data_IF_028700250407
#
_entry.id   IF_028700250407
#
_cell.length_a   1.000
_cell.length_b   1.000
_cell.length_c   1.000
_cell.angle_alpha   90.00
_cell.angle_beta   90.00
_cell.angle_gamma   90.00
#
_symmetry.space_group_name_H-M   'P 1'
#
loop_
_entity.id
_entity.type
_entity.pdbx_description
1 polymer ?
#
# COMPACT_ATOMS: atom_id res chain seq x y z
N UNK A 1 29.55 -4.12 8.23
CA UNK A 1 30.60 -5.33 8.43
C UNK A 1 30.95 -5.42 6.83
N UNK A 2 32.58 -5.65 7.45
CA UNK A 2 33.72 -5.72 5.91
C UNK A 2 33.00 -6.94 5.53
N UNK A 3 33.44 -7.05 4.15
CA UNK A 3 33.53 -8.63 3.31
C UNK A 3 34.33 -9.42 3.52
N UNK A 4 35.39 -9.11 4.23
CA UNK A 4 36.86 -9.82 4.65
C UNK A 4 35.97 -10.57 6.61
N UNK A 5 35.09 -10.24 7.15
CA UNK A 5 34.63 -10.31 8.37
C UNK A 5 33.37 -11.68 7.71
N UNK A 6 32.99 -11.47 7.21
CA UNK A 6 31.93 -12.12 6.71
C UNK A 6 31.97 -13.88 5.84
N UNK A 7 33.42 -13.50 5.42
CA UNK A 7 34.10 -14.76 4.78
C UNK A 7 34.85 -15.76 6.25
N UNK A 8 35.38 -15.33 7.34
CA UNK A 8 35.34 -15.79 8.21
C UNK A 8 34.67 -16.28 8.67
N UNK A 9 33.34 -15.87 9.19
CA UNK A 9 32.20 -16.35 9.42
C UNK A 9 31.64 -17.94 8.87
N UNK A 10 31.86 -17.60 7.92
CA UNK A 10 30.86 -18.74 6.71
C UNK A 10 32.23 -20.05 6.60
N UNK A 11 33.83 -19.53 6.83
CA UNK A 11 34.84 -20.38 7.31
C UNK A 11 34.44 -21.53 8.16
N UNK A 12 33.79 -20.73 9.38
CA UNK A 12 33.82 -21.61 10.71
C UNK A 12 31.93 -22.25 10.52
N UNK A 13 31.99 -22.48 9.23
CA UNK A 13 30.15 -23.46 9.35
C UNK A 13 28.86 -22.33 9.45
N UNK A 14 28.63 -21.41 10.17
CA UNK A 14 28.05 -20.32 10.06
C UNK A 14 27.40 -20.48 8.53
N UNK A 15 26.30 -20.49 8.75
CA UNK A 15 25.27 -20.32 7.56
C UNK A 15 24.54 -19.04 8.24
N UNK A 16 24.62 -17.79 7.52
CA UNK A 16 23.34 -17.32 7.75
C UNK A 16 22.49 -17.31 6.44
N UNK A 17 21.49 -16.99 7.14
CA UNK A 17 19.86 -16.66 6.60
C UNK A 17 20.43 -15.69 5.95
N UNK A 18 21.09 -15.12 4.64
CA UNK A 18 20.95 -13.56 4.08
C UNK A 18 18.90 -13.55 4.29
N UNK A 19 18.17 -12.72 4.64
CA UNK A 19 17.03 -12.29 4.21
C UNK A 19 17.18 -12.46 2.84
N UNK A 20 16.54 -13.36 1.63
CA UNK A 20 16.53 -12.60 0.06
C UNK A 20 16.22 -11.58 0.57
N UNK A 21 16.90 -10.92 -0.46
CA UNK A 21 17.24 -9.44 -1.01
C UNK A 21 15.95 -9.62 -2.02
N UNK A 22 14.68 -8.97 -1.84
CA UNK A 22 13.65 -8.77 -2.44
C UNK A 22 14.64 -8.16 -3.52
N UNK A 23 14.88 -8.93 -4.64
CA UNK A 23 15.01 -8.33 -5.76
C UNK A 23 14.09 -7.59 -5.95
N UNK A 24 14.36 -6.49 -6.88
CA UNK A 24 13.16 -5.04 -6.48
C UNK A 24 13.39 -5.41 -8.16
N UNK A 25 12.85 -6.44 -8.19
CA UNK A 25 12.05 -7.03 -9.61
C UNK A 25 10.99 -5.86 -10.06
N UNK A 26 11.32 -4.94 -10.69
CA UNK A 26 10.46 -4.06 -11.37
C UNK A 26 9.05 -4.50 -11.33
N UNK A 27 8.44 -3.98 -10.16
CA UNK A 27 7.27 -4.40 -9.76
C UNK A 27 6.42 -2.68 -9.89
N UNK A 28 6.79 -1.34 -10.04
CA UNK A 28 5.95 -0.48 -10.58
C UNK A 28 5.43 -0.09 -11.74
N UNK A 29 5.53 -1.38 -12.84
CA UNK A 29 4.77 -1.62 -13.59
C UNK A 29 3.27 -1.78 -13.76
N UNK A 30 2.91 -2.39 -12.80
CA UNK A 30 1.61 -2.76 -12.17
C UNK A 30 0.60 -2.53 -11.21
N UNK A 31 1.33 -1.38 -10.43
CA UNK A 31 0.74 -0.45 -9.57
C UNK A 31 -0.75 1.01 -9.97
N UNK A 32 -1.55 0.77 -9.23
CA UNK A 32 -2.78 1.66 -9.77
C UNK A 32 -2.57 2.83 -8.75
N UNK A 33 -2.91 3.77 -8.86
CA UNK A 33 -3.22 5.16 -8.05
C UNK A 33 -4.09 6.04 -8.49
N UNK A 34 -5.10 5.58 -7.37
CA UNK A 34 -6.37 6.34 -7.37
C UNK A 34 -6.80 7.29 -6.29
N UNK A 35 -7.30 8.40 -6.81
CA UNK A 35 -7.57 9.63 -6.25
C UNK A 35 -9.09 9.79 -5.84
N UNK A 36 -9.40 10.28 -4.64
CA UNK A 36 -10.61 10.16 -4.04
C UNK A 36 -10.81 11.45 -3.60
N UNK A 37 -11.34 12.80 -4.09
CA UNK A 37 -11.99 14.10 -3.96
C UNK A 37 -10.52 14.92 -3.29
N UNK A 38 -9.09 14.32 -4.71
CA UNK A 38 -7.91 15.39 -4.25
C UNK A 38 -7.29 15.08 -3.08
N UNK A 39 -7.99 14.70 -2.09
CA UNK A 39 -7.42 14.62 -0.45
C UNK A 39 -6.90 12.98 -0.01
N UNK A 40 -7.79 12.19 -1.05
CA UNK A 40 -7.60 10.42 -0.30
C UNK A 40 -6.59 9.57 -1.40
N UNK A 41 -5.35 9.27 -1.59
CA UNK A 41 -4.64 8.20 -2.18
C UNK A 41 -5.32 6.70 -2.07
N UNK A 42 -5.73 6.00 -3.24
CA UNK A 42 -5.30 4.96 -2.85
C UNK A 42 -4.77 4.03 -3.99
N UNK A 43 -4.16 3.42 -3.33
CA UNK A 43 -2.92 2.39 -4.41
C UNK A 43 -2.52 0.93 -4.20
N UNK A 44 -2.37 0.62 -5.33
CA UNK A 44 -2.21 -1.12 -4.93
C UNK A 44 -2.21 -1.83 -6.52
N UNK A 45 -1.86 -2.81 -6.64
CA UNK A 45 -1.67 -3.63 -7.50
C UNK A 45 -3.17 -3.74 -8.54
N UNK A 46 -2.79 -3.53 -9.85
CA UNK A 46 -3.81 -3.17 -10.93
C UNK A 46 -4.61 -4.57 -11.23
N UNK A 47 -4.11 -5.83 -10.53
CA UNK A 47 -4.74 -6.80 -11.05
C UNK A 47 -5.81 -7.51 -9.18
N UNK A 48 -4.94 -7.13 -8.41
CA UNK A 48 -5.88 -7.04 -7.24
C UNK A 48 -7.43 -6.33 -7.56
N UNK A 49 -7.41 -5.05 -8.11
CA UNK A 49 -8.42 -3.76 -8.17
C UNK A 49 -9.24 -4.71 -9.12
N UNK A 50 -8.36 -5.49 -10.22
CA UNK A 50 -9.93 -6.10 -11.50
C UNK A 50 -10.25 -7.32 -10.62
N UNK A 51 -10.03 -7.94 -9.88
CA UNK A 51 -10.28 -9.38 -8.84
C UNK A 51 -11.22 -8.91 -8.27
N UNK A 52 -10.98 -7.66 -7.37
CA UNK A 52 -12.09 -7.04 -6.65
C UNK A 52 -12.90 -6.04 -6.45
N UNK A 53 -13.61 -5.35 -7.57
CA UNK A 53 -13.76 -4.11 -7.89
C UNK A 53 -14.37 -3.77 -7.43
N UNK A 54 -15.73 -3.74 -6.20
CA UNK A 54 -16.44 -3.64 -5.18
C UNK A 54 -14.95 -2.58 -4.04
N UNK A 55 -14.10 -3.10 -4.07
CA UNK A 55 -13.43 -1.94 -2.76
C UNK A 55 -13.27 -1.34 -2.95
N UNK A 56 -12.93 0.19 -3.98
CA UNK A 56 -13.15 1.39 -4.12
C UNK A 56 -14.41 1.80 -4.03
N UNK A 57 -15.89 1.57 -5.07
CA UNK A 57 -16.67 2.08 -3.88
C UNK A 57 -17.02 2.04 -2.34
N UNK A 58 -17.01 1.07 -1.58
CA UNK A 58 -16.87 0.57 -0.76
C UNK A 58 -15.96 1.28 -0.12
N UNK A 59 -14.69 1.90 -0.45
CA UNK A 59 -14.01 2.73 0.37
C UNK A 59 -14.45 4.25 0.34
N UNK A 60 -14.99 4.42 -0.76
CA UNK A 60 -16.25 5.65 -0.99
C UNK A 60 -17.31 5.77 -0.45
N UNK A 61 -18.06 4.80 0.22
CA UNK A 61 -19.20 4.67 0.60
C UNK A 61 -18.63 4.97 2.51
N UNK A 62 -17.79 4.25 2.81
CA UNK A 62 -17.20 4.65 4.42
C UNK A 62 -17.07 5.89 4.31
N UNK A 63 -16.02 6.34 3.75
CA UNK A 63 -16.11 7.96 4.24
C UNK A 63 -16.55 9.17 3.61
N UNK A 64 -18.08 8.40 3.43
CA UNK A 64 -19.05 9.04 3.20
C UNK A 64 -19.24 10.16 1.98
N UNK A 65 -18.37 9.66 1.17
CA UNK A 65 -18.34 10.36 -0.33
C UNK A 65 -18.64 9.82 -1.69
N UNK A 66 -20.21 9.22 -1.37
CA UNK A 66 -20.73 8.21 -2.34
C UNK A 66 -21.12 8.65 -3.20
N UNK A 67 -20.68 10.05 -3.45
CA UNK A 67 -21.17 11.10 -4.76
C UNK A 67 -19.91 11.50 -5.08
N UNK A 68 -18.74 11.13 -4.70
CA UNK A 68 -17.35 11.87 -5.45
C UNK A 68 -16.49 10.71 -6.45
N UNK A 69 -16.33 11.42 -7.32
CA UNK A 69 -15.61 10.50 -8.61
C UNK A 69 -14.47 10.06 -7.86
N UNK A 70 -13.65 9.16 -8.45
CA UNK A 70 -12.66 8.10 -8.41
C UNK A 70 -11.79 8.69 -9.50
N UNK A 71 -10.81 9.20 -9.34
CA UNK A 71 -9.87 9.11 -10.76
C UNK A 71 -8.33 8.82 -10.46
N UNK A 72 -8.35 7.82 -11.60
CA UNK A 72 -6.95 7.47 -11.77
C UNK A 72 -6.10 8.45 -12.49
N UNK A 73 -4.76 8.21 -11.29
CA UNK A 73 -3.65 9.14 -11.64
C UNK A 73 -2.14 8.66 -11.87
N UNK A 74 -1.44 9.41 -12.46
CA UNK A 74 0.22 9.04 -12.59
C UNK A 74 0.83 8.95 -11.46
N UNK A 75 2.05 7.44 -11.14
CA UNK A 75 2.47 7.70 -9.97
C UNK A 75 3.59 9.34 -9.78
N UNK A 76 4.22 9.77 -11.08
CA UNK A 76 4.29 11.13 -10.87
C UNK A 76 3.58 12.45 -10.24
N UNK A 77 2.90 12.10 -10.66
CA UNK A 77 1.33 13.11 -9.62
C UNK A 77 1.59 12.89 -8.10
N UNK A 78 1.46 12.02 -7.59
CA UNK A 78 1.12 11.66 -6.49
C UNK A 78 2.63 11.95 -5.32
N UNK A 79 3.61 12.35 -5.85
CA UNK A 79 4.71 12.76 -5.29
C UNK A 79 4.83 14.52 -4.82
N UNK A 80 4.06 14.60 -6.20
CA UNK A 80 3.64 16.84 -5.70
C UNK A 80 2.63 16.81 -5.23
N UNK A 81 1.77 16.28 -4.86
CA UNK A 81 0.58 16.49 -3.92
C UNK A 81 0.62 16.14 -2.66
N UNK A 82 0.03 16.79 -1.78
CA UNK A 82 -0.22 16.05 -0.29
C UNK A 82 -1.39 15.71 -0.41
N UNK A 83 -1.33 14.36 0.96
CA UNK A 83 -2.95 13.86 0.71
C UNK A 83 -3.09 13.64 2.48
N UNK A 84 -4.38 13.90 2.47
CA UNK A 84 -5.17 13.94 4.26
C UNK A 84 -5.11 12.67 4.14
N UNK A 85 -5.37 11.37 3.36
CA UNK A 85 -5.32 10.00 4.12
C UNK A 85 -4.53 9.23 2.87
N UNK A 86 -3.81 8.22 2.72
CA UNK A 86 -3.05 7.39 1.76
C UNK A 86 -3.53 5.77 2.45
N UNK A 87 -4.02 5.08 1.53
CA UNK A 87 -4.34 3.25 1.48
C UNK A 87 -3.75 3.28 0.93
N UNK A 88 -2.37 2.30 1.39
CA UNK A 88 -1.63 1.38 0.44
C UNK A 88 -1.46 0.10 0.72
N UNK A 89 -1.92 -0.04 -0.51
CA UNK A 89 -1.97 -2.00 -0.34
C UNK A 89 -0.79 -2.31 -1.36
N UNK A 90 0.16 -1.93 -1.56
CA UNK A 90 1.57 -1.86 -2.42
C UNK A 90 2.62 -2.34 -1.52
N UNK A 91 2.89 -1.74 -0.33
CA UNK A 91 3.70 -1.83 0.38
C UNK A 91 4.92 -1.24 0.03
N UNK A 92 4.95 -0.51 -0.71
CA UNK A 92 6.13 -0.11 -2.04
C UNK A 92 6.84 1.51 -1.91
N UNK A 93 5.83 2.19 -1.26
CA UNK A 93 6.01 3.83 -1.60
C UNK A 93 5.56 4.50 -0.51
N UNK A 94 6.43 5.46 -0.09
CA UNK A 94 6.29 6.61 0.76
C UNK A 94 5.63 7.57 -0.41
N UNK A 95 4.32 8.59 0.46
CA UNK A 95 3.94 9.59 0.24
C UNK A 95 3.99 10.53 0.93
N UNK A 96 3.42 11.91 1.14
CA UNK A 96 3.26 13.07 1.67
C UNK A 96 1.86 13.08 2.41
N UNK A 97 1.77 12.79 3.42
CA UNK A 97 0.34 12.22 4.07
C UNK A 97 0.24 12.29 5.22
N UNK A 98 -1.29 13.10 5.99
CA UNK A 98 -0.93 13.59 7.30
C UNK A 98 -1.53 12.22 7.79
N UNK A 99 -2.17 10.73 7.75
CA UNK A 99 -2.26 9.69 7.80
C UNK A 99 -2.09 8.57 6.49
N UNK A 100 -1.42 7.62 6.74
CA UNK A 100 -1.11 6.56 5.70
C UNK A 100 -1.38 5.08 6.80
N UNK A 101 -2.55 4.40 6.00
CA UNK A 101 -3.05 3.06 6.13
C UNK A 101 -2.36 2.26 5.12
N UNK A 102 -1.51 1.38 5.78
CA UNK A 102 -0.22 0.66 4.94
C UNK A 102 -0.70 -1.34 5.29
N UNK A 103 -1.54 -2.10 4.07
CA UNK A 103 -1.59 -3.16 4.01
C UNK A 103 -0.91 -4.45 3.23
N UNK A 104 -0.70 -5.11 3.13
CA UNK A 104 0.65 -6.21 2.36
C UNK A 104 0.00 -6.63 1.23
N UNK A 105 -1.82 -6.63 1.00
CA UNK A 105 -2.79 -6.81 -0.15
C UNK A 105 -4.05 -6.75 0.06
N UNK A 106 -4.19 -6.63 -1.20
CA UNK A 106 -6.09 -6.17 -1.14
C UNK A 106 -6.48 -7.64 -1.04
N UNK A 107 -6.08 -8.57 -1.68
CA UNK A 107 -6.20 -9.86 -1.47
C UNK A 107 -6.48 -10.17 0.47
N UNK A 108 -5.42 -9.85 0.90
CA UNK A 108 -5.32 -10.41 2.29
C UNK A 108 -5.97 -9.46 3.29
N UNK A 109 -6.04 -8.59 2.93
CA UNK A 109 -7.46 -7.71 3.71
C UNK A 109 -9.34 -8.37 3.60
N UNK A 110 -8.97 -8.95 2.13
CA UNK A 110 -10.15 -9.50 1.24
C UNK A 110 -10.25 -10.82 2.32
N UNK A 111 -9.67 -11.81 2.65
CA UNK A 111 -9.87 -12.94 3.25
C UNK A 111 -9.60 -12.92 4.76
N UNK A 112 -8.59 -11.98 5.72
CA UNK A 112 -8.73 -11.91 7.20
C UNK A 112 -10.57 -11.17 7.63
N UNK A 113 -11.25 -11.54 8.23
CA UNK A 113 -11.83 -10.86 8.85
C UNK A 113 -11.34 -10.01 9.62
N UNK A 114 -10.44 -10.10 10.47
CA UNK A 114 -10.26 -8.81 11.86
C UNK A 114 -9.38 -7.65 11.28
N UNK A 115 -8.33 -8.13 10.27
CA UNK A 115 -7.80 -6.99 9.30
C UNK A 115 -9.25 -6.00 8.51
N UNK A 116 -10.11 -6.50 8.26
CA UNK A 116 -11.23 -5.99 7.93
C UNK A 116 -11.63 -4.96 8.59
N UNK A 117 -12.21 -5.24 10.00
CA UNK A 117 -12.18 -5.11 10.92
C UNK A 117 -12.09 -3.43 11.50
N UNK A 118 -10.74 -3.85 11.40
CA UNK A 118 -9.29 -2.97 11.83
C UNK A 118 -9.52 -1.70 10.57
N UNK A 119 -9.77 -2.11 9.48
CA UNK A 119 -9.84 -1.12 8.25
C UNK A 119 -10.51 -0.74 8.34
N UNK A 120 -11.55 -1.12 8.59
CA UNK A 120 -13.27 -0.79 8.55
C UNK A 120 -13.07 0.90 9.58
N UNK A 121 -13.14 0.39 10.22
CA UNK A 121 -12.53 1.36 11.92
C UNK A 121 -11.92 2.43 11.62
N UNK A 122 -10.55 2.47 11.23
CA UNK A 122 -9.75 3.00 10.51
C UNK A 122 -10.02 4.27 9.68
N UNK A 123 -10.50 3.34 9.31
CA UNK A 123 -11.63 4.80 7.76
C UNK A 123 -12.13 5.37 8.62
N UNK A 124 -13.31 4.85 9.58
CA UNK A 124 -14.18 5.60 10.00
C UNK A 124 -13.73 6.66 10.70
N UNK A 125 -12.71 6.38 11.66
CA UNK A 125 -12.09 7.73 12.39
C UNK A 125 -11.27 8.39 11.38
N UNK A 126 -11.29 8.20 10.31
CA UNK A 126 -10.31 9.22 8.99
C UNK A 126 -11.48 10.18 8.04
N UNK A 127 -12.65 10.40 8.76
CA UNK A 127 -13.98 10.72 8.06
C UNK A 127 -13.45 12.47 7.98
N UNK A 128 -12.74 12.46 9.93
CA UNK A 128 -12.88 14.51 9.97
C UNK A 128 -11.26 15.24 9.28
N UNK A 129 -10.49 13.93 8.28
CA UNK A 129 -9.00 14.03 8.14
C UNK A 129 -9.27 15.01 6.64
#
# INVERSE_FOLDING_TARGET
>A
MSKLDLNKLTRLGYQFWLPKRSENRSTKENLVFYVLNDKTLITGRKDEFKSYPRILPSIKKILGQADKEIKEIDQTETVSKEFNLVIDFSQGLSYKATKTLKFDSLKLLIKDSALKERFYSELKGSIDL
#
